data_IF_168008513847
#
_entry.id   IF_168008513847
#
_cell.length_a   1.000
_cell.length_b   1.000
_cell.length_c   1.000
_cell.angle_alpha   90.00
_cell.angle_beta   90.00
_cell.angle_gamma   90.00
#
_symmetry.space_group_name_H-M   'P 1'
#
loop_
_entity.id
_entity.type
_entity.pdbx_description
1 polymer ?
#
# COMPACT_ATOMS: atom_id res chain seq x y z
N UNK A 1 -12.67 7.64 18.86
CA UNK A 1 -12.97 6.30 18.24
C UNK A 1 -11.33 6.47 17.23
N UNK A 2 -10.66 5.45 17.02
CA UNK A 2 -9.91 5.20 16.40
C UNK A 2 -10.52 5.32 14.88
N UNK A 3 -9.52 5.26 13.59
CA UNK A 3 -9.86 5.15 12.32
C UNK A 3 -10.04 3.74 11.99
N UNK A 4 -8.87 2.98 12.45
CA UNK A 4 -9.13 1.36 12.90
C UNK A 4 -10.83 0.78 13.16
N UNK A 5 -10.60 1.46 14.42
CA UNK A 5 -12.20 1.30 15.26
C UNK A 5 -13.63 1.25 14.43
N UNK A 6 -13.73 2.66 13.75
CA UNK A 6 -14.47 3.12 12.54
C UNK A 6 -14.72 2.29 11.60
N UNK A 7 -13.71 1.36 11.06
CA UNK A 7 -13.19 0.65 10.11
C UNK A 7 -14.03 -0.70 10.14
N UNK A 8 -13.71 -1.20 11.39
CA UNK A 8 -13.71 -2.35 11.74
C UNK A 8 -15.56 -2.60 11.63
N UNK A 9 -15.94 -1.38 12.42
CA UNK A 9 -17.14 -1.51 12.33
C UNK A 9 -18.09 -1.99 11.37
N UNK A 10 -17.42 -1.42 10.23
CA UNK A 10 -18.12 -1.66 8.48
C UNK A 10 -17.88 -3.16 8.14
N UNK A 11 -16.97 -3.73 8.55
CA UNK A 11 -15.82 -5.14 7.95
C UNK A 11 -16.91 -6.00 8.94
N UNK A 12 -18.79 -5.65 9.55
CA UNK A 12 -19.16 -7.18 10.20
C UNK A 12 -19.96 -7.68 8.87
N UNK A 13 -20.49 -7.16 7.62
CA UNK A 13 -21.31 -7.71 6.21
C UNK A 13 -21.11 -8.80 6.51
N UNK A 14 -21.61 -9.47 5.00
CA UNK A 14 -21.59 -10.64 4.19
C UNK A 14 -19.94 -10.15 3.38
N UNK A 15 -19.34 -11.55 2.87
CA UNK A 15 -17.69 -11.84 2.37
C UNK A 15 -18.29 -10.27 0.57
N UNK A 16 -19.41 -10.23 0.04
CA UNK A 16 -19.48 -9.39 -0.66
C UNK A 16 -19.91 -7.91 -0.28
N UNK A 17 -20.39 -7.60 0.84
CA UNK A 17 -20.40 -6.27 1.68
C UNK A 17 -19.17 -5.80 1.67
N UNK A 18 -17.74 -6.48 1.83
CA UNK A 18 -16.64 -6.49 2.65
C UNK A 18 -16.09 -6.32 1.30
N UNK A 19 -15.97 -7.00 0.45
CA UNK A 19 -15.74 -6.29 -1.04
C UNK A 19 -15.72 -5.51 -1.63
N UNK A 20 -17.09 -4.87 -1.61
CA UNK A 20 -17.65 -3.57 -1.82
C UNK A 20 -16.54 -2.39 -1.10
N UNK A 21 -17.18 -2.85 -0.16
CA UNK A 21 -16.04 -2.07 0.85
C UNK A 21 -14.53 -1.84 0.93
N UNK A 22 -13.86 -2.48 0.46
CA UNK A 22 -12.58 -2.83 -0.12
C UNK A 22 -12.31 -2.12 -1.38
N UNK A 23 -13.21 -2.11 -2.12
CA UNK A 23 -13.20 -1.41 -3.43
C UNK A 23 -13.20 -0.03 -3.06
N UNK A 24 -13.88 0.21 -2.87
CA UNK A 24 -14.27 1.78 -2.32
C UNK A 24 -12.93 2.58 -1.48
N UNK A 25 -12.09 2.04 -0.33
CA UNK A 25 -11.34 2.12 1.08
C UNK A 25 -10.32 1.75 0.48
N UNK A 26 -9.80 0.97 -0.36
CA UNK A 26 -8.31 0.73 -1.13
C UNK A 26 -7.90 1.66 -2.30
N UNK A 27 -9.06 2.45 -3.34
CA UNK A 27 -8.42 2.83 -4.68
C UNK A 27 -7.86 3.81 -4.27
N UNK A 28 -8.01 4.90 -4.08
CA UNK A 28 -7.61 5.89 -4.32
C UNK A 28 -5.88 5.56 -2.96
N UNK A 29 -6.38 4.98 -1.81
CA UNK A 29 -4.46 4.49 -1.12
C UNK A 29 -3.90 3.68 -2.48
N UNK A 30 -4.61 3.15 -2.64
CA UNK A 30 -3.74 1.96 -3.96
C UNK A 30 -3.07 2.72 -5.22
N UNK A 31 -3.82 3.99 -5.46
CA UNK A 31 -3.08 4.25 -6.62
C UNK A 31 -2.47 5.38 -6.31
N UNK A 32 -2.93 6.01 -4.91
CA UNK A 32 -1.84 7.38 -4.58
C UNK A 32 -0.16 6.08 -4.78
N UNK A 33 -0.26 5.41 -3.25
CA UNK A 33 0.89 4.81 -3.03
C UNK A 33 1.41 4.04 -4.24
N UNK A 34 0.93 3.47 -5.17
CA UNK A 34 1.40 3.20 -6.41
C UNK A 34 2.12 4.05 -7.42
N UNK A 35 1.85 5.61 -7.60
CA UNK A 35 2.23 6.34 -8.48
C UNK A 35 3.33 6.91 -7.28
N UNK A 36 2.95 7.14 -6.14
CA UNK A 36 4.19 7.91 -5.56
C UNK A 36 5.62 6.81 -5.36
N UNK A 37 5.35 5.63 -5.28
CA UNK A 37 6.36 4.75 -4.96
C UNK A 37 6.89 4.56 -6.74
N UNK A 38 6.41 4.69 -7.49
CA UNK A 38 6.67 4.25 -8.92
C UNK A 38 7.53 5.46 -9.13
N UNK A 39 6.88 6.67 -8.92
CA UNK A 39 7.97 8.19 -9.19
C UNK A 39 9.13 8.64 -8.28
N UNK A 40 9.04 8.44 -6.91
CA UNK A 40 10.12 8.04 -6.50
C UNK A 40 10.64 6.89 -6.84
N UNK A 41 10.61 5.68 -7.29
CA UNK A 41 11.21 4.69 -7.80
C UNK A 41 12.17 4.75 -9.00
N UNK A 42 11.90 5.86 -9.56
CA UNK A 42 11.87 6.57 -10.94
C UNK A 42 13.61 7.89 -11.15
N UNK A 43 13.67 7.92 -9.65
CA UNK A 43 14.56 8.98 -9.23
C UNK A 43 16.48 7.80 -9.53
N UNK A 44 16.80 9.28 -10.18
CA UNK A 44 18.29 9.11 -10.34
C UNK A 44 18.93 8.41 -9.37
N UNK A 45 19.61 6.95 -8.91
CA UNK A 45 20.25 6.78 -7.92
C UNK A 45 21.74 7.72 -7.52
N UNK A 46 22.14 8.45 -8.41
CA UNK A 46 23.03 9.23 -8.35
C UNK A 46 22.76 10.63 -7.87
N UNK A 47 21.44 11.13 -7.53
CA UNK A 47 21.48 12.29 -6.60
C UNK A 47 21.06 11.80 -5.04
N UNK A 48 21.00 10.28 -4.48
CA UNK A 48 20.64 10.49 -3.40
C UNK A 48 22.24 9.44 -2.86
N UNK A 49 23.36 9.68 -3.63
CA UNK A 49 24.57 8.07 -3.51
C UNK A 49 25.00 8.91 -2.15
N UNK A 50 24.74 10.14 -1.43
CA UNK A 50 25.62 9.89 -0.22
C UNK A 50 24.46 9.47 1.02
N UNK A 51 23.38 9.41 0.47
CA UNK A 51 22.19 8.66 1.61
C UNK A 51 22.49 7.13 2.07
N UNK A 52 22.46 6.64 3.07
CA UNK A 52 22.30 5.25 3.45
C UNK A 52 23.36 4.48 3.17
N UNK A 53 24.62 4.83 3.67
CA UNK A 53 25.92 4.28 3.12
C UNK A 53 26.21 3.95 1.35
N UNK A 54 25.38 4.55 0.53
CA UNK A 54 25.35 4.45 -1.27
C UNK A 54 24.26 3.81 -1.54
N UNK A 55 23.93 3.07 -0.55
CA UNK A 55 22.24 2.04 -0.91
C UNK A 55 21.56 2.82 -1.28
N UNK A 56 21.00 4.13 -1.83
CA UNK A 56 19.85 4.86 -2.21
C UNK A 56 19.59 3.93 -3.30
N UNK A 57 20.01 4.00 -4.69
CA UNK A 57 19.75 3.21 -5.46
C UNK A 57 18.59 2.05 -5.77
N UNK A 58 19.32 0.97 -4.25
CA UNK A 58 18.08 -0.17 -3.92
C UNK A 58 17.45 0.21 -3.73
N UNK A 59 17.36 1.37 -2.85
CA UNK A 59 15.56 1.89 -2.25
C UNK A 59 14.72 2.00 -3.28
N UNK A 60 15.23 3.01 -3.76
CA UNK A 60 14.40 3.17 -5.03
C UNK A 60 14.26 2.14 -5.86
N UNK A 61 15.24 1.30 -6.32
CA UNK A 61 14.46 0.18 -7.31
C UNK A 61 13.94 -0.57 -6.58
N UNK A 62 13.82 -1.16 -5.04
CA UNK A 62 13.05 -2.11 -4.46
C UNK A 62 11.62 -1.31 -4.25
N UNK A 63 11.39 0.48 -4.21
CA UNK A 63 10.21 0.85 -4.35
C UNK A 63 9.61 0.68 -5.62
N UNK A 64 10.19 0.91 -6.63
CA UNK A 64 10.01 0.19 -8.06
C UNK A 64 9.23 -1.02 -8.03
N UNK A 65 9.97 -1.44 -8.04
CA UNK A 65 9.23 -3.15 -7.79
C UNK A 65 8.39 -3.89 -7.26
N UNK A 66 8.32 -2.89 -5.76
CA UNK A 66 7.56 -3.37 -5.08
C UNK A 66 5.90 -2.57 -5.65
N UNK A 67 6.09 -0.98 -6.02
CA UNK A 67 4.76 -0.27 -6.54
C UNK A 67 4.68 -0.98 -7.41
N UNK A 68 5.33 -1.56 -8.50
CA UNK A 68 4.89 -2.39 -9.66
C UNK A 68 4.11 -3.42 -9.64
N UNK A 69 4.13 -4.81 -8.47
CA UNK A 69 3.32 -5.91 -7.72
C UNK A 69 2.51 -5.30 -6.78
N UNK A 70 2.60 -3.89 -6.47
CA UNK A 70 1.47 -3.11 -5.46
C UNK A 70 0.23 -3.28 -6.45
N UNK A 71 0.44 -2.76 -7.50
CA UNK A 71 -0.20 -2.27 -8.76
C UNK A 71 -0.87 -3.11 -9.11
N UNK A 72 -0.13 -4.27 -9.81
CA UNK A 72 -0.65 -5.89 -10.23
C UNK A 72 -1.96 -6.31 -9.45
N UNK A 73 -1.68 -6.65 -7.88
CA UNK A 73 -2.25 -6.86 -7.06
C UNK A 73 -3.70 -5.94 -7.12
N UNK A 74 -3.35 -4.91 -6.80
CA UNK A 74 -4.44 -3.73 -6.79
C UNK A 74 -5.78 -3.58 -8.04
N UNK A 75 -5.08 -4.23 -9.50
CA UNK A 75 -5.92 -4.82 -10.94
C UNK A 75 -6.65 -5.81 -10.72
N UNK A 76 -5.95 -7.00 -9.26
CA UNK A 76 -7.10 -8.35 -8.66
C UNK A 76 -8.57 -7.71 -8.13
N UNK A 77 -8.40 -6.81 -7.75
CA UNK A 77 -9.81 -6.63 -6.46
C UNK A 77 -10.98 -6.33 -7.19
N UNK A 78 -10.90 -5.49 -8.79
CA UNK A 78 -12.13 -5.88 -9.75
C UNK A 78 -12.46 -7.24 -10.27
N UNK A 79 -11.26 -7.74 -10.59
CA UNK A 79 -11.65 -9.11 -10.76
C UNK A 79 -11.99 -10.33 -9.66
N UNK A 80 -11.81 -10.41 -8.09
CA UNK A 80 -12.04 -10.54 -7.22
C UNK A 80 -14.00 -10.78 -7.11
N UNK A 81 -14.57 -9.61 -7.27
CA UNK A 81 -15.63 -9.06 -7.16
C UNK A 81 -16.63 -9.49 -8.41
N UNK A 82 -15.50 -9.63 -9.64
CA UNK A 82 -16.34 -10.49 -10.35
C UNK A 82 -16.39 -11.76 -10.67
N UNK A 83 -15.55 -12.67 -10.27
CA UNK A 83 -15.74 -13.90 -9.61
C UNK A 83 -16.68 -14.28 -8.92
N UNK A 84 -16.54 -12.89 -7.77
CA UNK A 84 -17.86 -13.60 -6.88
C UNK A 84 -18.71 -13.82 -7.51
N UNK A 85 -19.31 -12.99 -7.78
CA UNK A 85 -20.59 -12.43 -8.94
C UNK A 85 -20.94 -14.14 -9.99
N UNK A 86 -20.07 -14.34 -10.18
CA UNK A 86 -19.84 -15.62 -11.40
C UNK A 86 -20.44 -16.61 -10.50
N UNK A 87 -19.83 -16.72 -9.25
CA UNK A 87 -20.06 -18.11 -8.47
C UNK A 87 -20.74 -17.92 -7.53
N UNK A 88 -21.75 -17.17 -7.86
CA UNK A 88 -22.47 -16.72 -6.98
C UNK A 88 -22.68 -16.57 -4.78
N UNK A 89 -21.66 -15.65 -5.10
CA UNK A 89 -21.12 -15.36 -3.79
C UNK A 89 -19.52 -15.10 -3.90
N UNK A 90 -19.24 -14.11 -2.67
CA UNK A 90 -17.54 -13.89 -2.48
C UNK A 90 -17.38 -15.05 -1.26
N UNK A 91 -16.42 -15.56 -1.54
CA UNK A 91 -15.82 -16.46 -0.09
C UNK A 91 -15.04 -15.70 0.71
N UNK A 92 -15.41 -15.88 1.71
CA UNK A 92 -13.65 -15.85 2.81
C UNK A 92 -12.17 -16.13 2.29
N UNK A 93 -12.11 -17.18 1.48
CA UNK A 93 -10.97 -17.78 1.18
C UNK A 93 -10.45 -15.99 0.29
N UNK A 94 -11.03 -15.95 -0.43
CA UNK A 94 -10.91 -15.18 -1.24
C UNK A 94 -10.50 -13.82 -0.83
N UNK A 95 -11.09 -13.16 0.33
CA UNK A 95 -10.78 -12.16 0.80
C UNK A 95 -8.99 -12.17 1.43
N UNK A 96 -8.96 -13.27 1.97
CA UNK A 96 -7.67 -13.47 2.86
C UNK A 96 -6.65 -14.00 1.67
N UNK A 97 -6.23 -14.17 0.30
CA UNK A 97 -5.85 -14.67 -0.68
C UNK A 97 -5.56 -13.08 -0.84
N UNK A 98 -6.52 -12.21 -1.36
CA UNK A 98 -6.44 -10.78 -1.66
C UNK A 98 -5.60 -10.05 -0.97
N UNK A 99 -5.92 -9.95 0.47
CA UNK A 99 -4.93 -9.27 1.82
C UNK A 99 -3.44 -10.03 1.80
N UNK A 100 -3.41 -11.13 1.56
CA UNK A 100 -2.06 -11.80 1.77
C UNK A 100 -1.31 -11.67 0.56
N UNK A 101 -1.26 -11.30 -0.50
CA UNK A 101 -1.04 -11.18 -1.27
C UNK A 101 -0.24 -9.39 -1.93
N UNK A 102 -1.62 -8.95 -1.30
CA UNK A 102 -1.26 -7.19 -1.02
C UNK A 102 -0.34 -6.70 0.14
N UNK A 103 -0.27 -7.38 1.55
CA UNK A 103 0.86 -7.71 2.77
C UNK A 103 2.38 -7.52 2.03
N UNK A 104 2.82 -7.94 1.41
CA UNK A 104 3.96 -8.35 1.23
C UNK A 104 4.76 -7.09 0.48
N UNK A 105 4.08 -6.34 -0.60
CA UNK A 105 4.64 -5.43 -1.20
C UNK A 105 4.19 -4.39 -0.51
N UNK A 106 2.93 -4.03 0.40
CA UNK A 106 2.77 -2.85 1.13
C UNK A 106 4.01 -3.15 2.08
N UNK A 107 4.34 -4.12 2.92
CA UNK A 107 5.09 -4.29 4.23
C UNK A 107 6.45 -3.86 3.58
N UNK A 108 7.20 -4.02 2.00
CA UNK A 108 8.18 -3.31 1.18
C UNK A 108 8.11 -2.15 0.99
N UNK A 109 6.83 -1.37 0.42
CA UNK A 109 6.56 0.11 0.06
C UNK A 109 6.62 0.96 1.18
N UNK A 110 5.93 0.19 2.31
CA UNK A 110 6.17 0.98 4.09
C UNK A 110 7.29 1.40 4.44
N UNK A 111 8.07 0.01 4.19
CA UNK A 111 10.07 0.04 4.82
C UNK A 111 10.37 0.89 4.47
N UNK A 112 10.49 0.93 3.02
CA UNK A 112 11.38 1.63 2.08
C UNK A 112 10.97 3.04 2.76
N UNK A 113 9.76 3.46 2.13
CA UNK A 113 9.18 4.58 2.60
C UNK A 113 9.20 5.46 4.31
N UNK A 114 9.11 4.84 5.08
CA UNK A 114 9.51 5.09 6.24
C UNK A 114 11.16 5.20 6.34
N UNK A 115 11.75 4.64 6.04
CA UNK A 115 13.92 5.18 5.51
C UNK A 115 13.90 6.21 5.26
N UNK A 116 13.35 6.28 4.25
CA UNK A 116 13.35 7.58 3.51
C UNK A 116 12.89 8.72 4.18
N UNK A 117 11.75 8.46 5.01
CA UNK A 117 11.10 9.94 5.64
C UNK A 117 12.09 10.22 6.80
N UNK A 118 13.17 9.53 7.42
CA UNK A 118 13.88 9.51 8.87
C UNK A 118 15.28 9.65 7.55
N UNK A 119 15.28 10.59 6.62
CA UNK A 119 16.93 11.03 5.94
C UNK A 119 16.82 12.37 6.55
N UNK A 120 18.18 12.62 6.41
CA UNK A 120 18.83 14.21 6.61
C UNK A 120 19.02 15.00 5.49
N UNK A 121 18.34 15.13 4.48
CA UNK A 121 18.23 15.90 3.20
C UNK A 121 19.42 16.65 3.29
N UNK A 122 20.23 17.12 4.01
CA UNK A 122 21.20 18.10 3.74
C UNK A 122 22.22 17.67 3.20
N UNK A 123 22.60 16.06 3.13
CA UNK A 123 23.56 14.76 2.69
C UNK A 123 22.72 15.15 1.02
N UNK A 124 21.61 15.08 0.63
CA UNK A 124 21.16 15.14 -1.07
C UNK A 124 20.60 16.52 -1.71
N UNK A 125 21.30 17.07 -1.74
CA UNK A 125 21.14 18.36 -2.46
C UNK A 125 20.19 18.21 -3.47
N UNK A 126 20.93 17.12 -4.26
CA UNK A 126 20.48 17.15 -5.63
C UNK A 126 18.99 16.40 -5.77
N UNK A 127 18.29 15.57 -4.68
CA UNK A 127 17.00 15.45 -4.54
C UNK A 127 15.81 16.33 -5.03
N UNK A 128 15.13 15.98 -5.67
CA UNK A 128 13.85 17.36 -5.82
C UNK A 128 13.12 17.61 -5.06
N UNK A 129 12.76 19.33 -4.58
CA UNK A 129 12.25 19.86 -4.05
C UNK A 129 11.08 19.61 -3.10
N UNK A 130 10.42 18.56 -3.87
CA UNK A 130 8.88 17.46 -3.43
C UNK A 130 9.14 16.68 -2.70
N UNK A 131 10.51 16.08 -2.91
CA UNK A 131 10.86 14.43 -2.62
C UNK A 131 10.62 14.42 -1.07
N UNK A 132 10.61 15.27 -0.24
CA UNK A 132 9.86 14.85 1.67
C UNK A 132 8.73 14.52 1.45
N UNK A 133 8.00 15.61 0.79
CA UNK A 133 6.84 15.68 1.06
C UNK A 133 5.87 14.38 0.02
N UNK A 134 6.21 14.24 -0.99
CA UNK A 134 6.02 12.43 -2.16
C UNK A 134 6.16 11.44 -1.04
N UNK A 135 7.37 11.38 -0.29
CA UNK A 135 7.82 10.37 0.95
C UNK A 135 6.76 10.32 1.76
N UNK A 136 6.43 11.62 2.34
CA UNK A 136 5.68 12.03 3.73
C UNK A 136 3.96 11.00 3.39
N UNK A 137 3.15 11.39 1.72
CA UNK A 137 2.28 11.19 1.41
C UNK A 137 2.40 9.81 1.23
N UNK A 138 3.16 8.89 0.60
CA UNK A 138 3.50 7.75 0.54
C UNK A 138 3.33 7.05 1.95
N UNK A 139 4.02 7.75 2.84
CA UNK A 139 4.03 6.90 4.26
C UNK A 139 2.18 7.07 4.49
N UNK A 140 1.91 8.42 5.08
CA UNK A 140 0.28 8.10 5.17
C UNK A 140 -0.74 7.25 4.07
N UNK A 141 -0.19 7.17 3.07
CA UNK A 141 -1.43 6.13 2.20
C UNK A 141 -1.36 4.50 2.42
N UNK A 142 0.40 4.50 2.88
CA UNK A 142 0.50 2.82 3.26
C UNK A 142 0.08 2.88 4.55
N UNK A 143 -0.06 3.61 5.39
CA UNK A 143 -0.53 3.58 6.61
C UNK A 143 -2.38 3.65 6.64
N UNK A 144 -2.85 4.27 5.59
CA UNK A 144 -3.88 3.83 5.46
C UNK A 144 -4.67 2.95 4.82
N UNK A 145 -3.95 2.24 3.79
CA UNK A 145 -3.69 0.71 3.26
C UNK A 145 -3.62 -0.25 4.83
N UNK A 146 -2.93 0.16 5.42
CA UNK A 146 -1.95 -1.41 6.51
C UNK A 146 -3.78 -1.54 7.67
N UNK A 147 -4.16 0.30 7.81
CA UNK A 147 -5.29 0.35 8.91
C UNK A 147 -6.68 -0.67 7.86
N UNK A 148 -7.39 -0.18 6.91
CA UNK A 148 -7.95 -0.89 5.89
C UNK A 148 -7.41 -2.60 6.10
N UNK A 149 -6.66 -3.57 6.12
CA UNK A 149 -6.39 -4.57 5.66
C UNK A 149 -6.57 -5.41 6.98
N UNK A 150 -6.02 -4.36 8.28
CA UNK A 150 -6.12 -4.54 9.56
C UNK A 150 -7.51 -4.80 9.91
N UNK A 151 -8.80 -4.09 9.54
CA UNK A 151 -9.25 -3.49 10.06
C UNK A 151 -10.36 -4.90 9.78
N UNK A 152 -9.95 -5.30 8.47
CA UNK A 152 -10.43 -6.42 7.60
C UNK A 152 -10.55 -8.14 8.34
N UNK A 153 -9.17 -8.13 8.89
CA UNK A 153 -8.96 -9.39 9.42
C UNK A 153 -10.17 -9.52 11.04
N UNK A 154 -9.60 -8.29 11.65
CA UNK A 154 -10.49 -8.37 12.89
C UNK A 154 -11.79 -8.71 13.04
N UNK A 155 -12.75 -8.62 11.97
CA UNK A 155 -13.69 -9.01 11.36
C UNK A 155 -14.18 -10.58 11.61
N UNK A 156 -13.03 -11.14 11.90
CA UNK A 156 -13.16 -13.32 11.43
C UNK A 156 -12.99 -13.85 13.11
N UNK A 157 -12.44 -12.84 13.80
CA UNK A 157 -11.90 -13.61 15.12
C UNK A 157 -12.73 -13.84 16.02
N UNK A 158 -14.50 -13.44 15.77
CA UNK A 158 -15.47 -13.65 16.42
C UNK A 158 -16.92 -14.51 15.85
N UNK A 159 -16.31 -14.26 14.38
CA UNK A 159 -17.37 -15.99 13.74
C UNK A 159 -16.81 -17.30 14.27
#
# INVERSE_FOLDING_TARGET
MSRYDELRARFTGSPDERIALLEQMLREPLETATALAADLGALDPSRGAALFGGRFGELVEILAISAAKLGEVAKQLPALRERSRAVGGAREEDIHAFRHDLLTPLGTVRGVAGMLAQTDLSQAPDLPADFAAKVQELVRAMNELKDVLDALTDARVRQ
#
